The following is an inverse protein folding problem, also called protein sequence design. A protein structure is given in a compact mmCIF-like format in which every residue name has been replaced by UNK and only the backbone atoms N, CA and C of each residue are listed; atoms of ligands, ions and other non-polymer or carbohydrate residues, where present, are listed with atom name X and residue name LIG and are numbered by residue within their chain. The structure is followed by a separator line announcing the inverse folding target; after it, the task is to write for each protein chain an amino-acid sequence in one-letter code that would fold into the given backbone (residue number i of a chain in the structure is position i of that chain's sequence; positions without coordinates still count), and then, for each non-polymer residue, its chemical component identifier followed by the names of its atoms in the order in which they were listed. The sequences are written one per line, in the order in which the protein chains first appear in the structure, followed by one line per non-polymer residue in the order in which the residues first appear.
data_IF_207486146932
#
_entry.id   IF_207486146932
#
_cell.length_a   1.000
_cell.length_b   1.000
_cell.length_c   1.000
_cell.angle_alpha   90.00
_cell.angle_beta   90.00
_cell.angle_gamma   90.00
#
_symmetry.space_group_name_H-M   'P 1'
#
loop_
_entity.id
_entity.type
_entity.pdbx_description
1 polymer ?
#
# COMPACT_ATOMS: atom_id res chain seq x y z
N UNK A 1 -25.40 10.75 25.79
CA UNK A 1 -24.46 9.49 25.55
C UNK A 1 -24.33 9.12 26.67
N UNK A 2 -24.51 7.95 26.69
CA UNK A 2 -23.46 6.87 27.39
C UNK A 2 -22.18 6.91 28.28
N UNK A 3 -21.56 6.94 29.33
CA UNK A 3 -20.23 6.78 29.73
C UNK A 3 -19.76 5.72 30.00
N UNK A 4 -19.96 4.51 29.17
CA UNK A 4 -19.19 3.26 29.22
C UNK A 4 -18.04 2.82 29.15
N UNK A 5 -17.46 2.50 29.35
CA UNK A 5 -16.00 1.64 29.11
C UNK A 5 -15.72 1.83 27.68
N UNK A 6 -16.68 0.87 26.84
CA UNK A 6 -16.45 0.74 25.76
C UNK A 6 -16.61 2.54 24.27
N UNK A 7 -17.30 3.09 24.87
CA UNK A 7 -16.98 4.88 24.30
C UNK A 7 -16.10 5.33 24.86
N UNK A 8 -15.65 5.21 26.11
CA UNK A 8 -14.39 5.67 25.92
C UNK A 8 -12.81 5.40 25.06
N UNK A 9 -13.12 4.25 25.58
CA UNK A 9 -11.87 3.09 24.84
C UNK A 9 -12.31 2.98 23.14
N UNK A 10 -12.72 3.50 22.81
CA UNK A 10 -13.24 3.82 21.30
C UNK A 10 -13.07 5.78 20.94
N UNK A 11 -13.32 5.91 21.75
CA UNK A 11 -12.91 7.74 21.91
C UNK A 11 -11.53 7.76 21.70
N UNK A 12 -10.45 7.68 22.30
CA UNK A 12 -9.16 7.47 21.94
C UNK A 12 -8.48 6.88 20.53
N UNK A 13 -8.79 5.67 20.53
CA UNK A 13 -8.79 5.09 19.25
C UNK A 13 -9.59 5.52 17.72
N UNK A 14 -10.30 6.25 17.94
CA UNK A 14 -11.28 6.92 16.46
C UNK A 14 -10.10 8.20 16.69
N UNK A 15 -9.91 9.47 17.85
CA UNK A 15 -9.22 10.44 17.74
C UNK A 15 -7.73 9.91 17.26
N UNK A 16 -7.25 8.90 17.28
CA UNK A 16 -5.76 8.53 17.03
C UNK A 16 -5.58 8.66 15.43
N UNK A 17 -6.91 7.71 15.38
CA UNK A 17 -7.03 7.14 13.58
C UNK A 17 -7.32 8.18 12.52
N UNK A 18 -8.33 9.20 13.16
CA UNK A 18 -8.50 10.49 12.58
C UNK A 18 -7.23 11.58 12.51
N UNK A 19 -6.73 11.58 13.67
CA UNK A 19 -5.03 12.30 13.59
C UNK A 19 -4.37 11.77 12.57
N UNK A 20 -4.46 10.26 12.14
CA UNK A 20 -3.46 9.86 11.38
C UNK A 20 -3.65 10.41 10.17
N UNK A 21 -5.28 10.32 9.67
CA UNK A 21 -5.68 10.26 8.49
C UNK A 21 -5.27 11.94 8.08
N UNK A 22 -5.89 12.63 8.88
CA UNK A 22 -5.51 14.24 8.84
C UNK A 22 -4.05 14.68 8.56
N UNK A 23 -3.04 13.91 9.43
CA UNK A 23 -1.82 14.30 8.84
C UNK A 23 -1.23 13.49 7.70
N UNK A 24 -1.97 12.50 7.55
CA UNK A 24 -1.42 11.46 6.69
C UNK A 24 -1.68 12.08 4.79
N UNK A 25 -2.69 13.00 4.81
CA UNK A 25 -3.45 13.60 3.78
C UNK A 25 -2.96 15.30 3.90
N UNK A 26 -2.45 15.60 4.43
CA UNK A 26 -1.78 16.63 5.08
C UNK A 26 -0.17 16.40 4.29
N UNK A 27 0.47 15.80 5.31
CA UNK A 27 1.92 15.57 5.20
C UNK A 27 2.17 13.70 5.06
N UNK A 28 2.75 13.26 3.78
CA UNK A 28 2.78 11.84 3.74
C UNK A 28 3.05 11.34 4.87
N UNK A 29 2.78 9.76 5.32
CA UNK A 29 3.82 9.24 6.38
C UNK A 29 5.18 8.55 5.51
N UNK A 30 5.97 8.29 5.75
CA UNK A 30 7.27 8.01 5.84
C UNK A 30 7.73 6.85 6.33
N UNK A 31 7.90 5.45 5.42
CA UNK A 31 9.16 4.18 6.54
C UNK A 31 9.95 3.91 5.61
N UNK A 32 11.44 3.87 6.50
CA UNK A 32 12.23 3.08 5.71
C UNK A 32 12.32 1.71 6.06
N UNK A 33 13.00 1.12 5.70
CA UNK A 33 13.44 -0.55 5.35
C UNK A 33 14.98 -0.10 5.07
N UNK A 34 15.93 -1.06 6.19
CA UNK A 34 17.29 -1.16 6.02
C UNK A 34 17.44 -2.38 5.83
N UNK A 35 18.25 -3.00 4.88
CA UNK A 35 18.67 -4.38 4.98
C UNK A 35 19.70 -4.69 5.00
N UNK A 36 20.26 -5.08 6.13
CA UNK A 36 21.67 -5.75 6.73
C UNK A 36 21.81 -6.82 6.31
N UNK A 37 22.91 -7.46 5.99
CA UNK A 37 23.38 -8.53 5.33
C UNK A 37 24.52 -9.01 3.74
N UNK A 38 24.61 -9.78 3.87
CA UNK A 38 25.99 -9.87 2.50
C UNK A 38 25.32 -10.41 1.92
N UNK A 39 24.37 -9.64 0.60
CA UNK A 39 23.94 -9.99 -0.72
C UNK A 39 22.48 -9.70 -0.70
N UNK A 40 22.09 -9.16 0.47
CA UNK A 40 20.55 -8.37 0.57
C UNK A 40 20.68 -7.39 -0.27
N UNK A 41 19.71 -7.04 -1.18
CA UNK A 41 19.48 -6.17 -2.15
C UNK A 41 17.59 -6.51 -2.43
N UNK A 42 17.07 -5.15 -2.68
CA UNK A 42 16.03 -4.79 -3.05
C UNK A 42 15.80 -4.24 -4.60
N UNK A 43 14.72 -4.68 -5.29
CA UNK A 43 15.00 -3.77 -6.38
C UNK A 43 13.50 -3.38 -6.93
N UNK A 44 12.93 -2.77 -7.62
CA UNK A 44 11.78 -2.37 -8.03
C UNK A 44 11.19 -2.79 -9.39
N UNK A 45 10.70 -3.46 -9.32
CA UNK A 45 10.08 -4.30 -11.00
C UNK A 45 8.93 -4.11 -11.56
N UNK A 46 8.69 -3.87 -12.45
CA UNK A 46 6.92 -3.69 -12.68
C UNK A 46 6.66 -5.49 -12.69
N UNK A 47 5.58 -5.72 -12.53
CA UNK A 47 4.65 -7.32 -12.54
C UNK A 47 3.91 -7.56 -13.71
N UNK A 48 4.61 -8.22 -14.35
CA UNK A 48 3.83 -9.10 -15.16
C UNK A 48 2.14 -8.91 -15.25
N UNK A 49 2.20 -9.67 -14.39
CA UNK A 49 0.68 -9.79 -14.03
C UNK A 49 0.33 -9.49 -12.61
N UNK A 50 -0.42 -8.34 -12.37
CA UNK A 50 -1.12 -7.06 -11.69
C UNK A 50 -1.74 -8.01 -10.98
N UNK A 51 -1.97 -8.07 -9.83
CA UNK A 51 -3.53 -8.89 -8.76
C UNK A 51 -4.55 -7.59 -8.82
N UNK A 52 -5.42 -7.46 -9.54
CA UNK A 52 -5.89 -5.89 -9.06
C UNK A 52 -6.62 -6.31 -7.73
N UNK A 53 -6.90 -4.99 -7.35
CA UNK A 53 -7.82 -5.05 -5.88
C UNK A 53 -9.06 -5.16 -6.42
N UNK A 54 -9.70 -5.61 -5.00
CA UNK A 54 -11.04 -5.54 -5.39
C UNK A 54 -12.02 -4.51 -6.03
N UNK A 55 -11.85 -3.23 -5.48
CA UNK A 55 -12.36 -1.56 -5.98
C UNK A 55 -12.06 -1.88 -7.72
N UNK A 56 -10.71 -1.89 -8.00
CA UNK A 56 -10.58 -2.26 -9.82
C UNK A 56 -10.99 -3.38 -10.36
N UNK A 57 -10.77 -4.77 -9.86
CA UNK A 57 -11.64 -5.37 -10.27
C UNK A 57 -13.42 -5.28 -10.46
N UNK A 58 -13.75 -4.59 -9.64
CA UNK A 58 -14.81 -4.29 -10.06
C UNK A 58 -15.28 -3.29 -10.99
N UNK A 59 -14.26 -2.21 -11.15
CA UNK A 59 -14.45 -1.55 -11.59
C UNK A 59 -14.22 -1.64 -13.48
N UNK A 60 -13.14 -3.09 -13.38
CA UNK A 60 -13.05 -3.77 -14.78
C UNK A 60 -14.21 -4.09 -15.31
N UNK A 61 -14.59 -5.28 -14.23
CA UNK A 61 -15.91 -6.26 -14.41
C UNK A 61 -17.34 -5.49 -14.72
N UNK A 62 -17.35 -3.68 -14.48
CA UNK A 62 -18.37 -3.12 -14.96
C UNK A 62 -17.92 -2.83 -16.27
N UNK A 63 -16.46 -2.43 -16.52
CA UNK A 63 -16.12 -1.73 -17.74
C UNK A 63 -16.40 -3.28 -19.15
N UNK A 64 -15.75 -4.22 -18.71
CA UNK A 64 -16.26 -5.86 -19.13
C UNK A 64 -17.60 -5.85 -19.41
N UNK A 65 -18.30 -5.16 -18.90
CA UNK A 65 -19.86 -5.68 -18.86
C UNK A 65 -20.33 -6.86 -18.27
N UNK A 66 -19.50 -7.56 -17.13
CA UNK A 66 -19.60 -9.05 -16.46
C UNK A 66 -19.97 -8.60 -14.93
N UNK A 67 -20.89 -7.49 -15.04
CA UNK A 67 -21.34 -7.10 -14.01
C UNK A 67 -22.16 -7.87 -12.76
N UNK A 68 -22.96 -8.65 -13.53
CA UNK A 68 -23.54 -9.94 -12.64
C UNK A 68 -22.65 -10.47 -11.71
N UNK A 69 -21.12 -10.63 -11.78
CA UNK A 69 -19.87 -11.36 -11.09
C UNK A 69 -19.93 -11.37 -9.73
N UNK A 70 -19.64 -9.67 -9.59
CA UNK A 70 -19.44 -8.91 -8.60
C UNK A 70 -20.46 -8.29 -7.33
N UNK A 71 -20.17 -8.70 -6.36
CA UNK A 71 -20.84 -8.23 -4.85
C UNK A 71 -20.61 -6.60 -4.48
N UNK A 72 -21.67 -6.37 -4.97
CA UNK A 72 -22.22 -4.60 -4.58
C UNK A 72 -22.58 -4.59 -3.51
N UNK A 73 -21.71 -3.23 -2.58
CA UNK A 73 -22.00 -3.47 -1.62
C UNK A 73 -23.56 -2.31 -1.68
N UNK A 74 -24.33 -2.28 -2.26
CA UNK A 74 -25.41 -1.49 -2.16
C UNK A 74 -26.23 -2.16 -2.44
N UNK A 75 -27.51 -2.39 -1.00
CA UNK A 75 -28.60 -3.20 -0.74
C UNK A 75 -30.31 -3.44 -1.92
N UNK A 76 -29.89 -2.49 -2.70
CA UNK A 76 -30.86 -2.08 -3.85
C UNK A 76 -30.30 -2.21 -5.43
N UNK A 77 -30.94 -2.45 -5.71
CA UNK A 77 -31.03 -2.84 -7.59
C UNK A 77 -30.76 -1.21 -8.18
N UNK A 78 -31.93 0.00 -7.70
CA UNK A 78 -32.02 0.48 -7.85
C UNK A 78 -30.82 2.05 -7.62
N UNK A 79 -30.10 1.76 -6.33
CA UNK A 79 -29.06 2.44 -5.24
C UNK A 79 -28.06 2.32 -7.01
N UNK A 80 -27.61 1.08 -7.25
CA UNK A 80 -26.90 0.56 -8.71
C UNK A 80 -27.21 1.30 -9.73
N UNK A 81 -28.50 1.31 -9.99
CA UNK A 81 -28.47 2.35 -11.09
C UNK A 81 -28.19 3.89 -10.92
N UNK A 82 -28.70 3.92 -9.88
CA UNK A 82 -28.33 5.69 -9.77
C UNK A 82 -26.71 6.00 -9.75
N UNK A 83 -26.04 4.97 -8.54
CA UNK A 83 -24.87 5.29 -8.83
C UNK A 83 -23.98 5.71 -10.07
N UNK A 84 -24.55 4.17 -10.68
CA UNK A 84 -24.11 4.07 -12.65
C UNK A 84 -24.30 5.11 -12.97
N UNK A 85 -25.28 5.95 -13.33
CA UNK A 85 -25.51 7.03 -13.79
C UNK A 85 -25.39 8.14 -13.90
N UNK A 86 -25.30 8.17 -12.14
CA UNK A 86 -24.11 9.84 -12.07
C UNK A 86 -22.91 9.58 -11.98
N UNK A 87 -21.70 8.40 -12.40
CA UNK A 87 -21.00 8.02 -12.96
C UNK A 87 -20.86 8.52 -14.14
N UNK A 88 -21.94 8.00 -15.28
CA UNK A 88 -21.20 8.31 -16.62
C UNK A 88 -21.30 9.94 -16.94
N UNK A 89 -22.35 10.74 -16.05
CA UNK A 89 -22.79 12.40 -16.03
C UNK A 89 -21.66 12.84 -15.86
N UNK A 90 -20.57 12.37 -14.89
CA UNK A 90 -19.57 12.92 -14.46
C UNK A 90 -18.59 12.69 -15.15
N UNK A 91 -18.18 11.33 -15.52
CA UNK A 91 -17.52 11.29 -16.83
C UNK A 91 -17.48 12.05 -18.53
N UNK A 92 -18.97 12.37 -18.60
CA UNK A 92 -19.15 12.95 -19.55
C UNK A 92 -18.84 14.28 -19.62
N UNK A 93 -19.32 14.91 -18.19
CA UNK A 93 -18.73 16.21 -17.75
C UNK A 93 -17.22 16.85 -17.74
N UNK A 94 -16.31 15.22 -17.20
CA UNK A 94 -14.63 15.69 -17.78
C UNK A 94 -14.43 15.41 -19.65
N UNK A 95 -15.58 15.22 -19.95
CA UNK A 95 -14.95 15.25 -21.80
C UNK A 95 -15.30 16.54 -22.06
N UNK A 96 -15.75 17.27 -21.75
CA UNK A 96 -16.59 19.01 -22.26
C UNK A 96 -15.67 19.79 -21.69
N UNK A 97 -14.76 19.24 -20.39
CA UNK A 97 -13.38 20.23 -19.99
C UNK A 97 -12.34 21.01 -20.91
N UNK A 98 -12.34 22.11 -20.82
CA UNK A 98 -11.18 23.06 -21.71
C UNK A 98 -9.91 22.15 -21.84
N UNK A 99 -8.62 22.36 -22.40
CA UNK A 99 -7.48 22.40 -22.30
C UNK A 99 -6.74 22.00 -21.13
N UNK A 100 -7.08 22.44 -19.54
CA UNK A 100 -6.48 21.94 -18.16
C UNK A 100 -6.46 20.21 -18.57
N UNK A 101 -7.80 19.64 -18.68
CA UNK A 101 -7.77 18.77 -18.67
C UNK A 101 -7.35 17.61 -19.59
N UNK A 102 -5.89 18.06 -20.25
CA UNK A 102 -5.25 17.65 -21.11
C UNK A 102 -3.97 16.85 -20.41
N UNK A 103 -3.94 17.81 -19.49
CA UNK A 103 -2.46 17.76 -18.50
C UNK A 103 -2.56 16.52 -17.53
N UNK A 104 -4.06 16.57 -17.00
CA UNK A 104 -4.57 15.42 -16.41
C UNK A 104 -4.79 14.06 -17.04
N UNK A 105 -5.01 14.04 -18.07
CA UNK A 105 -4.89 13.07 -18.90
C UNK A 105 -3.92 12.22 -19.16
N UNK A 106 -2.32 13.22 -18.84
CA UNK A 106 -1.18 12.44 -19.41
C UNK A 106 -0.86 11.99 -17.93
N UNK A 107 -1.53 11.93 -16.60
CA UNK A 107 -1.13 11.75 -15.40
C UNK A 107 -1.86 10.65 -15.14
N UNK A 108 -3.02 10.25 -15.87
CA UNK A 108 -4.30 9.02 -16.17
C UNK A 108 -3.90 8.40 -17.23
N UNK A 109 -2.79 8.38 -18.67
CA UNK A 109 -2.41 7.23 -19.29
C UNK A 109 -2.24 5.83 -18.20
N UNK A 110 -3.82 5.52 -18.19
CA UNK A 110 -4.56 4.51 -17.55
C UNK A 110 -3.63 2.93 -17.25
N UNK A 111 -2.54 3.03 -16.86
CA UNK A 111 -1.96 1.79 -16.82
C UNK A 111 -0.46 2.58 -15.63
N UNK A 112 -0.45 2.47 -13.98
CA UNK A 112 0.21 2.70 -13.17
C UNK A 112 0.68 1.23 -13.31
N UNK A 113 1.64 1.07 -13.78
CA UNK A 113 2.26 0.02 -13.79
C UNK A 113 2.56 -0.71 -12.43
N UNK A 114 1.63 -1.98 -11.97
CA UNK A 114 1.54 -2.51 -10.85
C UNK A 114 3.19 -2.52 -10.32
N UNK A 115 3.89 -2.33 -9.04
CA UNK A 115 5.18 -2.66 -8.89
C UNK A 115 5.33 -4.15 -8.05
N UNK A 116 5.98 -4.96 -8.06
CA UNK A 116 6.26 -5.38 -7.25
C UNK A 116 8.16 -5.17 -6.56
N UNK A 117 8.55 -5.08 -5.90
CA UNK A 117 9.43 -5.59 -4.97
C UNK A 117 10.50 -6.77 -5.06
N UNK A 118 11.31 -7.15 -5.84
CA UNK A 118 11.97 -8.02 -5.92
C UNK A 118 12.89 -7.91 -4.97
N UNK A 119 13.24 -8.51 -4.22
CA UNK A 119 13.82 -8.81 -2.93
C UNK A 119 14.83 -9.81 -3.07
N UNK A 120 16.36 -9.58 -3.15
CA UNK A 120 17.52 -10.53 -2.54
C UNK A 120 17.83 -11.19 -1.41
N UNK A 121 17.71 -12.07 -0.82
CA UNK A 121 17.78 -11.73 0.76
C UNK A 121 18.47 -13.46 1.30
N UNK A 122 19.28 -14.08 -0.03
CA UNK A 122 20.06 -15.31 0.48
C UNK A 122 19.38 -16.20 1.06
N UNK A 123 18.20 -16.43 0.12
CA UNK A 123 17.13 -17.61 -0.74
C UNK A 123 17.35 -18.05 -1.21
N UNK A 124 17.33 -19.48 -2.22
CA UNK A 124 17.43 -19.73 -3.54
C UNK A 124 16.69 -19.37 -4.43
N UNK A 125 15.08 -19.05 -4.27
CA UNK A 125 14.97 -17.73 -5.62
C UNK A 125 14.67 -16.45 -4.91
N UNK A 126 14.23 -15.66 -5.64
CA UNK A 126 13.87 -14.18 -5.51
C UNK A 126 12.73 -14.26 -4.63
N UNK A 127 12.20 -13.30 -3.84
CA UNK A 127 11.02 -12.90 -3.08
C UNK A 127 10.50 -11.77 -3.93
N UNK A 128 9.69 -12.31 -4.45
CA UNK A 128 8.48 -11.14 -4.86
C UNK A 128 7.09 -10.83 -4.03
N UNK A 129 6.92 -9.50 -3.89
CA UNK A 129 6.18 -8.68 -2.84
C UNK A 129 5.45 -7.96 -3.94
N UNK A 130 3.86 -8.06 -4.26
CA UNK A 130 3.02 -6.78 -4.66
C UNK A 130 3.04 -5.52 -3.79
N UNK A 131 2.93 -4.36 -4.49
CA UNK A 131 3.47 -3.24 -3.47
C UNK A 131 1.52 -2.90 -3.28
N UNK A 132 0.78 -2.32 -2.38
CA UNK A 132 -0.69 -2.84 -2.55
C UNK A 132 -0.48 -0.96 -2.76
N UNK A 133 -1.60 -0.71 -2.94
CA UNK A 133 -2.83 0.39 -3.40
C UNK A 133 -2.48 1.22 -2.51
N UNK A 134 -2.24 2.95 -3.01
CA UNK A 134 -1.87 3.69 -1.87
C UNK A 134 -0.62 3.99 -1.13
N UNK A 135 0.42 2.87 -1.39
CA UNK A 135 1.62 2.81 -0.90
C UNK A 135 2.54 2.91 -2.30
N UNK A 136 3.43 4.55 -2.51
CA UNK A 136 4.55 3.99 -3.04
C UNK A 136 5.73 4.03 -2.83
N UNK A 137 6.62 2.97 -3.50
CA UNK A 137 7.98 2.38 -2.63
C UNK A 137 8.99 3.08 -3.89
N UNK A 138 10.14 3.46 -3.03
CA UNK A 138 11.67 3.78 -3.88
C UNK A 138 12.84 3.32 -3.98
N UNK A 139 13.44 3.11 -4.12
CA UNK A 139 14.88 2.05 -4.00
C UNK A 139 15.76 2.79 -3.96
N UNK A 140 16.46 4.08 -3.24
CA UNK A 140 17.50 4.96 -3.83
C UNK A 140 18.90 4.01 -3.50
N UNK A 141 18.74 3.05 -2.86
CA UNK A 141 20.19 2.12 -2.82
C UNK A 141 19.46 1.09 -2.87
N UNK A 142 20.35 -0.22 -3.40
CA UNK A 142 19.73 -1.66 -3.22
C UNK A 142 19.54 -1.80 -1.92
N UNK A 143 20.19 -1.37 -0.67
CA UNK A 143 20.03 -1.69 0.86
C UNK A 143 18.60 -0.96 1.38
N UNK A 144 18.22 -0.34 0.86
CA UNK A 144 17.27 0.84 1.80
C UNK A 144 16.05 0.74 0.99
N UNK A 145 15.19 0.84 1.49
CA UNK A 145 13.87 0.76 0.61
C UNK A 145 12.63 2.21 1.39
N UNK A 146 12.41 2.79 0.81
CA UNK A 146 11.78 3.92 1.50
C UNK A 146 10.26 3.88 0.83
N UNK A 147 9.38 3.78 1.81
CA UNK A 147 7.86 4.05 1.33
C UNK A 147 7.41 4.62 2.06
N UNK A 148 6.24 5.57 1.41
CA UNK A 148 5.60 6.66 1.41
C UNK A 148 3.61 6.34 0.99
N UNK A 149 3.20 6.91 2.19
CA UNK A 149 1.47 6.43 1.92
C UNK A 149 1.05 7.41 2.85
N UNK A 150 -0.48 7.70 2.89
CA UNK A 150 -1.20 8.45 3.14
C UNK A 150 -1.94 7.85 4.16
N UNK A 151 -2.11 6.07 4.28
CA UNK A 151 -2.32 5.81 4.81
C UNK A 151 -1.75 4.64 6.24
N UNK A 152 -1.31 5.29 7.58
CA UNK A 152 0.03 5.02 8.78
C UNK A 152 -0.59 3.13 8.43
N UNK A 153 -1.63 2.87 8.42
CA UNK A 153 -1.94 1.58 9.24
C UNK A 153 -1.32 0.44 7.97
N UNK A 154 -1.99 1.03 6.64
CA UNK A 154 -1.42 -0.23 5.35
C UNK A 154 0.06 0.17 5.33
N UNK A 155 0.22 1.34 5.36
CA UNK A 155 2.31 1.40 5.31
C UNK A 155 3.03 1.00 6.54
N UNK A 156 2.50 0.17 7.69
CA UNK A 156 3.12 -0.19 8.51
C UNK A 156 2.99 -2.02 8.42
N UNK A 157 1.41 -2.42 7.70
CA UNK A 157 1.62 -3.25 7.89
C UNK A 157 1.87 -3.97 6.33
N UNK A 158 2.17 -3.19 5.71
CA UNK A 158 3.25 -3.92 4.26
C UNK A 158 4.62 -4.00 5.03
N UNK A 159 5.48 -2.71 5.46
CA UNK A 159 6.58 -2.90 6.30
C UNK A 159 6.49 -3.68 6.77
N UNK A 160 5.63 -4.53 7.62
CA UNK A 160 5.50 -5.43 8.59
C UNK A 160 5.65 -6.56 7.50
N UNK A 161 4.85 -6.68 6.48
CA UNK A 161 5.37 -8.06 5.77
C UNK A 161 6.63 -8.20 4.78
N UNK A 162 7.60 -6.98 4.63
CA UNK A 162 8.37 -6.98 4.52
C UNK A 162 9.60 -7.98 5.23
N UNK A 163 9.65 -7.31 6.61
CA UNK A 163 10.29 -7.52 7.58
C UNK A 163 9.83 -9.21 8.59
N UNK A 164 8.94 -9.42 7.84
CA UNK A 164 8.77 -11.35 8.28
C UNK A 164 9.69 -11.81 7.07
N UNK A 165 10.05 -11.84 6.63
CA UNK A 165 10.72 -12.60 5.59
C UNK A 165 12.15 -12.77 5.80
N UNK A 166 12.63 -11.72 6.54
CA UNK A 166 14.11 -12.06 7.30
C UNK A 166 13.78 -10.83 8.52
N UNK A 167 13.40 -11.36 9.54
CA UNK A 167 13.25 -10.64 10.85
C UNK A 167 15.21 -10.27 11.36
N UNK A 168 15.18 -9.28 11.97
CA UNK A 168 16.50 -9.09 12.53
C UNK A 168 17.50 -10.46 13.59
N UNK A 169 18.53 -10.51 13.15
CA UNK A 169 18.89 -11.89 13.88
C UNK A 169 19.79 -11.26 15.15
N UNK A 170 19.60 -12.11 16.68
CA UNK A 170 20.37 -11.13 17.73
C UNK A 170 21.92 -11.99 17.84
N UNK A 171 23.03 -12.46 16.62
CA UNK A 171 23.98 -13.00 16.46
C UNK A 171 25.18 -11.58 15.72
N UNK A 172 24.35 -11.27 14.59
CA UNK A 172 25.15 -10.97 13.34
C UNK A 172 24.13 -9.15 12.81
N UNK A 173 22.81 -9.62 13.34
CA UNK A 173 22.23 -8.19 12.96
C UNK A 173 21.64 -8.17 11.60
N UNK A 174 21.72 -9.47 10.74
CA UNK A 174 21.25 -9.47 9.61
C UNK A 174 20.02 -9.65 9.57
N UNK A 175 19.47 -8.96 8.64
CA UNK A 175 17.88 -9.00 8.94
C UNK A 175 17.29 -7.07 8.23
N UNK A 176 15.83 -7.24 8.55
CA UNK A 176 15.36 -6.03 7.61
C UNK A 176 14.68 -5.44 9.22
N UNK A 177 15.18 -4.12 8.91
CA UNK A 177 14.75 -3.12 10.11
C UNK A 177 14.15 -1.85 9.51
N UNK A 178 13.24 -1.59 10.53
CA UNK A 178 11.83 -0.99 10.04
C UNK A 178 12.37 0.32 11.16
N UNK A 179 12.61 1.48 10.48
CA UNK A 179 12.34 2.90 10.95
C UNK A 179 13.23 3.08 11.71
N UNK A 180 14.70 2.30 11.62
CA UNK A 180 15.75 2.79 12.75
C UNK A 180 15.74 1.45 13.87
N UNK A 181 14.58 0.70 13.73
CA UNK A 181 15.04 -0.47 15.04
C UNK A 181 16.00 -1.08 15.31
N UNK A 182 16.87 -1.34 16.01
CA UNK A 182 18.03 -2.05 16.60
C UNK A 182 17.29 -2.89 17.47
N UNK A 183 18.16 -3.76 17.50
CA UNK A 183 18.33 -5.39 17.80
C UNK A 183 19.49 -5.19 18.74
N UNK A 184 19.73 -5.69 20.48
CA UNK A 184 21.00 -6.12 21.46
C UNK A 184 21.53 -7.40 20.31
N UNK A 185 22.77 -7.27 20.19
CA UNK A 185 23.45 -8.20 19.78
C UNK A 185 24.04 -9.02 21.38
N UNK A 186 24.35 -10.51 20.92
CA UNK A 186 24.34 -11.40 21.81
C UNK A 186 26.10 -11.25 21.59
N UNK A 187 26.65 -11.77 22.28
CA UNK A 187 28.47 -11.75 22.45
C UNK A 187 28.45 -13.38 22.04
N UNK A 188 29.52 -13.60 20.93
CA UNK A 188 30.09 -14.66 20.45
C UNK A 188 30.19 -15.81 21.84
N UNK A 189 30.13 -17.06 21.20
CA UNK A 189 30.74 -18.01 22.50
C UNK A 189 32.51 -17.53 22.45
N UNK A 190 32.90 -17.18 22.65
CA UNK A 190 34.49 -17.24 23.13
C UNK A 190 34.86 -18.49 23.26
N UNK A 191 35.83 -19.10 21.84
CA UNK A 191 36.41 -20.49 22.38
C UNK A 191 37.38 -20.81 23.39
#
# INVERSE_FOLDING_TARGET
MSDTKEVRAAWGTTAAKLLNAIQGVTESHKFQLDLVGVGYRAALEEDPFPRLDDVELALQAIEEGSASKVKTHFTSSAQNQFYASHVQQWKEAQSTGTELDAHVKKNSDGKRARLRLHLRLGYSHPVLIPVPRGVTVAVPSPTVIKLWGADKEDLGLFAASIRMWRRPEPYKGKGIYVNGEKIQLRTAKKK
#
